data_IF_437327340062
#
_entry.id   IF_437327340062
#
_cell.length_a   1.000
_cell.length_b   1.000
_cell.length_c   1.000
_cell.angle_alpha   90.00
_cell.angle_beta   90.00
_cell.angle_gamma   90.00
#
_symmetry.space_group_name_H-M   'P 1'
#
loop_
_entity.id
_entity.type
_entity.pdbx_description
1 polymer ?
#
# COMPACT_ATOMS: atom_id res chain seq x y z
N UNK A 1 -1.73 -13.91 -12.07
CA UNK A 1 -0.91 -15.32 -12.52
C UNK A 1 -1.14 -15.96 -11.36
N UNK A 2 -1.47 -17.34 -10.81
CA UNK A 2 -1.43 -17.87 -9.87
C UNK A 2 -0.24 -18.94 -9.93
N UNK A 3 0.60 -19.02 -9.32
CA UNK A 3 1.30 -20.29 -8.63
C UNK A 3 1.77 -21.10 -7.69
N UNK A 4 1.16 -22.14 -7.74
CA UNK A 4 1.15 -22.93 -6.49
C UNK A 4 2.45 -23.64 -6.85
N UNK A 5 2.90 -23.98 -5.71
CA UNK A 5 4.21 -24.72 -5.76
C UNK A 5 4.60 -26.37 -5.10
N UNK A 6 4.86 -26.97 -4.45
CA UNK A 6 4.43 -28.36 -4.00
C UNK A 6 4.70 -28.67 -2.61
N UNK A 7 5.32 -27.87 -2.11
CA UNK A 7 5.08 -27.28 0.00
C UNK A 7 3.60 -26.20 -0.19
N UNK A 8 2.74 -26.28 -0.94
CA UNK A 8 1.27 -25.64 -0.36
C UNK A 8 1.75 -23.66 -0.57
N UNK A 9 2.71 -23.70 -0.61
CA UNK A 9 2.96 -22.30 -1.13
C UNK A 9 2.33 -21.94 -2.68
N UNK A 10 1.39 -20.47 -2.48
CA UNK A 10 0.96 -19.90 -3.22
C UNK A 10 1.58 -18.34 -3.36
N UNK A 11 2.02 -18.37 -5.22
CA UNK A 11 2.69 -17.24 -5.37
C UNK A 11 1.32 -16.50 -6.32
N UNK A 12 1.21 -15.00 -5.47
CA UNK A 12 -0.31 -14.66 -6.53
C UNK A 12 0.29 -13.21 -6.73
N UNK A 13 0.28 -13.05 -8.16
CA UNK A 13 0.24 -11.73 -8.47
C UNK A 13 -0.97 -11.09 -9.75
N UNK A 14 -1.55 -10.10 -9.01
CA UNK A 14 -2.33 -8.71 -9.65
C UNK A 14 -1.67 -7.24 -10.10
N UNK A 15 -2.38 -7.02 -10.85
CA UNK A 15 -2.43 -5.76 -11.07
C UNK A 15 -3.32 -4.98 -10.65
N UNK A 16 -3.76 -3.80 -9.89
CA UNK A 16 -4.99 -3.02 -9.47
C UNK A 16 -4.45 -1.75 -9.83
N UNK A 17 -5.24 -0.72 -10.35
CA UNK A 17 -5.24 0.34 -11.07
C UNK A 17 -6.65 0.99 -10.14
N UNK A 18 -5.90 2.26 -9.43
CA UNK A 18 -6.96 2.62 -7.99
C UNK A 18 -6.60 4.27 -8.67
N UNK A 19 -8.22 4.54 -7.87
CA UNK A 19 -7.73 6.32 -7.81
C UNK A 19 -7.78 6.48 -6.33
N UNK A 20 -6.53 7.43 -5.98
CA UNK A 20 -6.06 7.06 -4.49
C UNK A 20 -6.52 8.64 -4.59
N UNK A 21 -6.96 8.90 -3.31
CA UNK A 21 -6.95 10.54 -2.84
C UNK A 21 -5.56 11.02 -1.42
N UNK A 22 -5.42 12.27 -2.35
CA UNK A 22 -3.78 12.69 -1.73
C UNK A 22 -4.28 14.30 -1.17
N UNK A 23 -4.70 14.29 0.27
CA UNK A 23 -4.89 16.02 0.07
C UNK A 23 -3.91 16.85 -0.24
N UNK A 24 -3.77 17.82 -0.31
CA UNK A 24 -2.84 19.46 -0.79
C UNK A 24 -3.64 20.10 0.66
N UNK A 25 -1.99 20.52 1.33
CA UNK A 25 -2.44 21.94 1.86
C UNK A 25 -1.52 22.97 0.96
N UNK A 26 -2.39 23.83 0.57
CA UNK A 26 -2.51 24.86 -0.56
C UNK A 26 -1.48 26.23 0.10
N UNK A 27 -1.47 26.15 1.62
CA UNK A 27 -0.86 27.59 1.76
C UNK A 27 0.80 27.42 1.71
N UNK A 28 1.21 26.04 1.11
CA UNK A 28 2.65 26.45 0.79
C UNK A 28 3.42 26.47 -1.01
N UNK A 29 2.24 26.61 -1.48
CA UNK A 29 2.35 26.74 -3.17
C UNK A 29 2.76 28.43 -3.73
N UNK A 30 3.71 28.04 -4.13
CA UNK A 30 4.20 26.90 -5.07
C UNK A 30 5.50 25.60 -4.68
N UNK A 31 5.70 26.03 -3.85
CA UNK A 31 6.76 24.40 -2.81
C UNK A 31 5.91 23.89 -1.92
N UNK A 32 4.74 22.88 -2.05
CA UNK A 32 4.36 22.10 -1.48
C UNK A 32 5.58 20.30 -2.02
N UNK A 33 5.25 19.88 -0.56
CA UNK A 33 6.04 19.05 -0.72
C UNK A 33 4.71 18.51 -0.20
N UNK A 34 4.57 17.09 -1.16
CA UNK A 34 2.75 16.01 -0.34
C UNK A 34 3.70 14.89 0.56
N UNK A 35 2.85 14.59 1.34
CA UNK A 35 3.28 13.40 1.83
C UNK A 35 1.82 12.52 1.85
N UNK A 36 1.61 11.32 0.82
CA UNK A 36 0.62 11.00 0.26
C UNK A 36 0.56 9.21 1.30
N UNK A 37 -0.08 8.73 1.92
CA UNK A 37 -0.19 7.59 3.05
C UNK A 37 -1.12 6.93 1.64
N UNK A 38 -0.94 5.22 1.55
CA UNK A 38 -1.91 4.55 0.79
C UNK A 38 -1.73 3.57 1.56
N UNK A 39 -2.71 2.97 2.52
CA UNK A 39 -3.45 1.92 2.96
C UNK A 39 -4.19 0.60 2.05
N UNK A 40 -3.57 -0.30 2.61
CA UNK A 40 -3.67 -1.46 1.89
C UNK A 40 -4.08 -2.84 3.15
N UNK A 41 -5.31 -3.48 3.62
CA UNK A 41 -5.65 -4.24 4.11
C UNK A 41 -7.06 -5.63 3.87
N UNK A 42 -7.21 -6.22 4.09
CA UNK A 42 -7.84 -7.25 3.78
C UNK A 42 -9.49 -6.78 4.29
N UNK A 43 -10.15 -5.90 3.04
CA UNK A 43 -12.02 -6.13 3.22
C UNK A 43 -12.79 -6.28 4.56
N UNK A 44 -12.65 -7.68 4.04
CA UNK A 44 -13.77 -9.34 4.81
C UNK A 44 -12.78 -9.41 5.45
N UNK A 45 -11.54 -9.92 6.48
CA UNK A 45 -10.84 -10.98 6.98
C UNK A 45 -10.50 -10.15 8.23
N UNK A 46 -10.73 -10.56 9.03
CA UNK A 46 -9.99 -9.93 10.36
C UNK A 46 -8.76 -10.77 10.54
N UNK A 47 -7.59 -10.03 11.55
CA UNK A 47 -6.80 -10.43 12.07
C UNK A 47 -6.55 -12.32 12.39
N UNK A 48 -7.68 -13.20 12.56
CA UNK A 48 -7.44 -13.75 12.91
C UNK A 48 -7.69 -14.74 11.56
N UNK A 49 -8.47 -14.60 10.31
CA UNK A 49 -8.29 -15.51 9.27
C UNK A 49 -6.76 -14.85 8.27
N UNK A 50 -6.55 -13.83 7.94
CA UNK A 50 -5.71 -13.26 7.13
C UNK A 50 -4.93 -12.03 7.90
N UNK A 51 -3.24 -12.33 7.42
CA UNK A 51 -2.57 -11.26 8.08
C UNK A 51 -1.36 -11.03 6.95
N UNK A 52 -1.39 -9.51 6.77
CA UNK A 52 -0.65 -9.32 5.77
C UNK A 52 0.47 -8.42 6.17
N UNK A 53 1.52 -8.85 5.26
CA UNK A 53 3.40 -8.56 5.84
C UNK A 53 3.68 -7.91 4.37
N UNK A 54 4.46 -6.56 4.66
CA UNK A 54 5.68 -6.61 3.68
C UNK A 54 6.86 -7.74 3.80
N UNK A 55 6.69 -7.38 2.47
CA UNK A 55 7.99 -7.95 1.62
C UNK A 55 9.32 -7.29 2.20
N UNK A 56 10.45 -8.44 2.23
CA UNK A 56 12.29 -7.43 2.47
C UNK A 56 11.97 -5.90 1.56
N UNK A 57 11.54 -5.96 0.71
CA UNK A 57 11.60 -5.24 -0.55
C UNK A 57 10.06 -4.88 -1.04
N UNK A 58 9.74 -3.84 -0.07
CA UNK A 58 7.96 -4.31 -0.37
C UNK A 58 7.77 -3.14 -1.76
N UNK A 59 8.33 -2.11 -2.07
CA UNK A 59 8.11 -1.33 -3.25
C UNK A 59 9.15 -1.06 -4.55
N UNK A 60 8.83 -1.27 -5.39
CA UNK A 60 9.90 -1.40 -6.72
C UNK A 60 9.51 -0.83 -7.49
N UNK A 61 10.16 -0.32 -8.72
CA UNK A 61 9.82 0.48 -9.58
C UNK A 61 9.45 1.79 -9.35
N UNK A 62 9.31 2.68 -8.47
CA UNK A 62 8.92 3.48 -8.05
C UNK A 62 10.08 4.86 -8.22
N UNK A 63 11.20 4.33 -8.52
CA UNK A 63 12.25 5.09 -9.07
C UNK A 63 12.21 5.23 -10.71
N UNK A 64 11.31 4.41 -11.33
CA UNK A 64 11.23 4.72 -12.43
C UNK A 64 10.31 5.24 -13.04
N UNK A 65 9.34 5.53 -11.91
CA UNK A 65 7.73 6.16 -11.86
C UNK A 65 7.78 8.09 -12.67
N UNK A 66 6.90 7.59 -13.69
CA UNK A 66 7.21 9.59 -14.38
C UNK A 66 6.34 10.30 -14.16
N UNK A 67 5.86 10.65 -13.07
CA UNK A 67 4.76 11.35 -13.31
C UNK A 67 4.25 13.08 -14.07
N UNK A 68 3.06 13.47 -14.54
CA UNK A 68 3.46 14.84 -14.99
C UNK A 68 3.80 16.07 -14.28
N UNK A 69 2.94 15.82 -12.98
CA UNK A 69 3.85 17.47 -12.20
C UNK A 69 4.17 17.12 -11.05
N UNK A 70 4.66 16.00 -11.00
CA UNK A 70 5.21 15.45 -9.60
C UNK A 70 6.31 14.54 -9.44
N UNK A 71 7.94 14.46 -8.52
CA UNK A 71 8.66 13.57 -8.34
C UNK A 71 8.45 13.00 -6.83
N UNK A 72 8.56 11.31 -7.04
CA UNK A 72 8.84 10.61 -5.90
C UNK A 72 10.08 10.86 -5.32
N UNK A 73 10.22 11.87 -4.12
CA UNK A 73 11.54 11.89 -3.35
C UNK A 73 12.20 11.05 -2.41
N UNK A 74 10.95 9.95 -1.93
CA UNK A 74 10.83 8.83 -0.93
C UNK A 74 9.89 8.46 -0.58
N UNK A 75 9.73 7.15 0.04
CA UNK A 75 8.81 5.94 -0.08
C UNK A 75 9.07 5.86 1.91
N UNK A 76 8.10 5.25 2.68
CA UNK A 76 8.51 4.58 3.84
C UNK A 76 7.23 3.82 4.30
N UNK A 77 7.48 2.52 4.54
CA UNK A 77 6.65 1.10 4.84
C UNK A 77 6.34 1.02 6.43
N UNK A 78 4.27 1.22 6.60
CA UNK A 78 4.54 0.79 8.23
C UNK A 78 3.10 0.11 7.77
N UNK A 79 3.39 -0.69 8.79
CA UNK A 79 1.88 -1.46 9.70
C UNK A 79 1.22 -1.03 10.78
N UNK A 80 0.08 -1.58 10.83
CA UNK A 80 -0.79 -1.52 11.88
C UNK A 80 -1.91 -2.02 12.66
N UNK A 81 -2.07 -2.79 13.39
CA UNK A 81 -3.57 -3.22 13.67
C UNK A 81 -4.92 -1.86 14.32
N UNK A 82 -6.14 -2.31 13.83
CA UNK A 82 -6.78 -1.30 13.93
C UNK A 82 -8.35 -1.96 13.95
N UNK A 83 -9.20 -1.28 15.02
CA UNK A 83 -10.46 -2.11 15.12
C UNK A 83 -11.58 -1.29 14.44
N UNK A 84 -11.59 -1.97 13.25
CA UNK A 84 -12.91 -1.38 12.42
C UNK A 84 -14.16 -2.20 13.37
N UNK A 85 -15.79 -1.46 12.07
CA UNK A 85 -16.82 -1.87 12.54
C UNK A 85 -17.13 -3.47 12.24
N UNK A 86 -16.26 -3.60 11.07
CA UNK A 86 -16.18 -5.26 11.02
C UNK A 86 -15.06 -6.33 11.26
N UNK A 87 -14.27 -6.17 12.54
CA UNK A 87 -13.47 -6.27 13.29
C UNK A 87 -11.85 -6.19 13.45
N UNK A 88 -10.84 -6.44 13.52
CA UNK A 88 -9.43 -6.28 14.23
C UNK A 88 -9.46 -6.48 12.67
N UNK A 89 -8.75 -5.33 12.02
CA UNK A 89 -7.91 -4.95 10.44
C UNK A 89 -6.54 -5.26 10.78
N UNK A 90 -5.57 -5.86 10.10
CA UNK A 90 -4.16 -5.29 9.58
C UNK A 90 -4.10 -4.52 8.76
N UNK A 91 -3.71 -3.43 8.50
CA UNK A 91 -3.10 -2.35 7.45
C UNK A 91 -2.10 -2.23 7.13
N UNK A 92 -1.25 -2.33 5.85
CA UNK A 92 -0.46 -2.09 5.86
C UNK A 92 -0.24 -0.33 5.16
N UNK A 93 0.90 0.31 5.52
CA UNK A 93 1.00 1.61 5.10
C UNK A 93 2.13 1.81 4.02
#
# INVERSE_FOLDING_TARGET
>A
MVRLKSDGYIAYGMRFTTTLACMMDLHYYPLDSQNCTVEIESYGYTVSDVVMYWMKEPVTGVENAKLPQFTIFGYETTDRKEKLATGLSHINL
#
